data_IF_372102721477
#
_entry.id   IF_372102721477
#
_cell.length_a   1.000
_cell.length_b   1.000
_cell.length_c   1.000
_cell.angle_alpha   90.00
_cell.angle_beta   90.00
_cell.angle_gamma   90.00
#
_symmetry.space_group_name_H-M   'P 1'
#
loop_
_entity.id
_entity.type
_entity.pdbx_description
1 polymer ?
#
# COMPACT_ATOMS: atom_id res chain seq x y z
N UNK A 1 -5.61 -3.80 -5.00
CA UNK A 1 -4.32 -5.03 -4.67
C UNK A 1 -3.85 -3.64 -3.55
N UNK A 2 -3.28 -4.32 -2.53
CA UNK A 2 -2.27 -3.66 -2.17
C UNK A 2 -0.86 -2.54 -3.08
N UNK A 3 -0.26 -1.67 -2.20
CA UNK A 3 0.72 -1.38 -2.68
C UNK A 3 1.98 -1.53 -2.23
N UNK A 4 2.21 -1.10 -0.84
CA UNK A 4 3.44 -1.28 -0.35
C UNK A 4 3.61 -3.19 -0.14
N UNK A 5 4.50 -3.41 -0.17
CA UNK A 5 5.03 -4.85 -0.25
C UNK A 5 4.85 -5.47 -1.54
N UNK A 6 3.66 -4.98 -2.30
CA UNK A 6 2.96 -5.83 -3.56
C UNK A 6 4.15 -4.89 -4.79
N UNK A 7 3.68 -3.10 -4.79
CA UNK A 7 4.02 -2.52 -6.12
C UNK A 7 4.91 -1.43 -5.64
N UNK A 8 5.06 -1.43 -4.51
CA UNK A 8 6.53 -0.70 -3.82
C UNK A 8 7.18 -0.97 -2.97
N UNK A 9 8.21 -0.75 -1.96
CA UNK A 9 8.92 -1.15 -1.16
C UNK A 9 7.46 0.10 0.30
N UNK A 10 7.72 -0.34 1.49
CA UNK A 10 7.26 0.26 2.30
C UNK A 10 8.09 1.60 2.41
N UNK A 11 7.27 2.22 2.24
CA UNK A 11 7.17 3.54 2.31
C UNK A 11 7.93 4.47 3.51
N UNK A 12 7.43 4.19 4.34
CA UNK A 12 8.22 4.56 5.50
C UNK A 12 9.51 3.97 6.32
N UNK A 13 9.94 2.60 5.90
CA UNK A 13 11.05 2.25 5.70
C UNK A 13 12.34 2.89 4.71
N UNK A 14 11.48 3.13 3.59
CA UNK A 14 12.12 3.13 2.61
C UNK A 14 12.94 4.84 2.83
N UNK A 15 11.52 5.67 3.09
CA UNK A 15 11.99 7.08 3.56
C UNK A 15 13.11 7.16 4.77
N UNK A 16 12.66 6.45 5.96
CA UNK A 16 13.88 6.47 7.13
C UNK A 16 15.15 6.12 6.10
N UNK A 17 15.48 4.72 5.38
CA UNK A 17 16.75 4.95 5.11
C UNK A 17 17.44 5.59 4.14
N UNK A 18 16.64 6.79 3.36
CA UNK A 18 16.48 7.42 1.78
C UNK A 18 17.12 9.27 3.07
N UNK A 19 16.01 9.13 3.85
CA UNK A 19 16.19 10.25 5.22
C UNK A 19 17.46 10.19 6.19
N UNK A 20 18.19 8.94 6.35
CA UNK A 20 19.18 9.33 7.59
C UNK A 20 18.73 9.06 8.66
N UNK A 21 17.16 9.07 8.91
CA UNK A 21 16.68 9.17 9.87
C UNK A 21 15.81 7.39 10.52
N UNK A 22 16.20 6.47 11.31
CA UNK A 22 15.78 5.36 11.82
C UNK A 22 14.99 5.50 12.93
N UNK A 23 14.39 6.44 13.09
CA UNK A 23 13.60 6.48 14.12
C UNK A 23 12.42 6.16 13.29
N UNK A 24 11.68 6.26 12.45
CA UNK A 24 10.78 6.18 11.46
C UNK A 24 10.49 4.84 10.70
N UNK A 25 11.68 3.60 10.88
CA UNK A 25 11.49 2.79 10.60
C UNK A 25 10.31 1.80 11.33
N UNK A 26 10.17 2.11 12.27
CA UNK A 26 8.53 1.75 13.60
C UNK A 26 7.58 0.99 12.60
N UNK A 27 7.30 0.43 12.94
CA UNK A 27 5.88 -0.20 11.89
C UNK A 27 4.85 -0.84 13.30
N UNK A 28 3.68 -0.74 12.52
CA UNK A 28 2.29 -1.36 13.51
C UNK A 28 3.02 -2.69 14.22
N UNK A 29 4.25 -3.29 13.84
CA UNK A 29 4.84 -4.51 14.69
C UNK A 29 5.11 -4.30 15.95
N UNK A 30 5.46 -2.64 15.71
CA UNK A 30 6.60 -2.19 17.15
C UNK A 30 5.53 -1.11 18.09
N UNK A 31 4.57 -0.77 17.59
CA UNK A 31 3.05 -0.03 17.63
C UNK A 31 2.02 -0.22 17.74
N UNK A 32 0.93 -1.16 17.87
CA UNK A 32 0.16 -1.69 16.99
C UNK A 32 -1.24 -0.39 17.01
N UNK A 33 -1.13 0.55 17.84
CA UNK A 33 -1.46 1.64 17.39
C UNK A 33 -1.36 2.73 16.97
N UNK A 34 -2.19 1.71 15.41
CA UNK A 34 -1.44 3.59 14.09
C UNK A 34 -1.93 4.80 14.82
N UNK A 35 -2.57 5.28 15.41
CA UNK A 35 -2.67 6.82 15.83
C UNK A 35 -1.50 7.03 16.68
N UNK A 36 -0.74 6.14 17.64
CA UNK A 36 0.15 6.71 18.53
C UNK A 36 1.42 6.69 17.10
N UNK A 37 1.25 5.34 16.81
CA UNK A 37 2.55 5.55 15.84
C UNK A 37 2.64 6.35 14.57
N UNK A 38 1.65 7.25 13.97
CA UNK A 38 1.21 8.39 13.35
C UNK A 38 1.67 9.46 14.06
N UNK A 39 1.50 9.58 15.31
CA UNK A 39 1.66 11.02 16.01
C UNK A 39 3.35 10.79 16.84
N UNK A 40 3.85 10.00 16.52
CA UNK A 40 5.40 9.74 16.71
C UNK A 40 6.43 9.96 15.32
N UNK A 41 5.77 9.50 14.54
CA UNK A 41 6.25 9.53 12.92
C UNK A 41 5.93 11.35 12.65
N UNK A 42 4.88 11.93 13.01
CA UNK A 42 5.07 13.46 12.99
C UNK A 42 5.23 13.97 13.67
N UNK A 43 6.00 14.05 14.96
CA UNK A 43 6.47 14.85 16.22
C UNK A 43 7.91 14.26 15.77
N UNK A 44 8.51 13.17 15.10
CA UNK A 44 10.56 13.40 14.60
C UNK A 44 10.25 14.50 13.65
N UNK A 45 9.14 13.88 12.22
CA UNK A 45 9.47 14.97 11.38
C UNK A 45 9.25 16.24 11.14
N UNK A 46 8.57 17.12 12.74
CA UNK A 46 8.50 18.56 13.18
C UNK A 46 9.39 18.87 13.54
N UNK A 47 10.59 18.10 14.20
CA UNK A 47 11.56 17.73 15.02
C UNK A 47 12.90 18.56 14.57
N UNK A 48 13.06 17.25 12.87
CA UNK A 48 13.73 17.34 11.71
C UNK A 48 13.37 18.31 10.75
N UNK A 49 12.52 19.30 11.14
CA UNK A 49 11.88 20.56 10.03
C UNK A 49 11.30 19.84 8.59
N UNK A 50 10.98 18.49 8.50
CA UNK A 50 11.21 18.24 7.41
C UNK A 50 9.41 18.43 7.17
N UNK A 51 9.00 19.39 6.40
CA UNK A 51 7.71 19.99 5.44
C UNK A 51 7.63 18.31 4.36
N UNK A 52 6.23 18.61 3.88
CA UNK A 52 5.78 17.77 3.00
C UNK A 52 6.79 17.96 1.49
N UNK A 53 7.42 18.59 1.33
CA UNK A 53 8.16 19.29 0.03
C UNK A 53 9.67 18.23 -0.16
N UNK A 54 9.96 18.39 1.57
CA UNK A 54 11.32 17.57 1.59
C UNK A 54 10.52 16.52 1.22
N UNK A 55 9.79 15.85 2.36
CA UNK A 55 9.24 14.27 2.26
C UNK A 55 9.64 13.85 0.77
N UNK A 56 8.56 14.74 -0.09
CA UNK A 56 7.89 13.84 -1.67
C UNK A 56 8.98 14.08 -2.27
N UNK A 57 10.23 15.17 -2.18
CA UNK A 57 11.53 14.85 -2.90
C UNK A 57 12.40 13.66 -2.39
N UNK A 58 12.27 13.28 -1.42
CA UNK A 58 13.21 12.03 -0.65
C UNK A 58 12.32 10.52 -1.09
N UNK A 59 11.08 10.56 -1.31
CA UNK A 59 9.83 9.66 -1.62
C UNK A 59 10.15 9.28 -3.13
N UNK A 60 10.01 10.39 -4.45
CA UNK A 60 10.79 10.65 -5.83
C UNK A 60 11.86 10.11 -6.05
N UNK A 61 12.85 9.74 -4.67
CA UNK A 61 14.24 8.66 -5.34
C UNK A 61 13.59 7.11 -5.24
N UNK A 62 12.48 6.75 -4.45
CA UNK A 62 11.98 5.45 -4.11
C UNK A 62 11.29 4.96 -5.15
N UNK A 63 11.95 4.10 -5.78
CA UNK A 63 11.48 3.47 -7.17
C UNK A 63 10.53 1.75 -6.69
N UNK A 64 9.18 2.16 -7.93
CA UNK A 64 8.74 0.56 -7.36
C UNK A 64 9.55 -0.43 -7.76
N UNK A 65 9.05 -1.84 -7.04
CA UNK A 65 9.72 -3.41 -7.12
C UNK A 65 9.55 -3.56 -8.74
N UNK A 66 10.98 -4.75 -8.43
CA UNK A 66 11.17 -5.12 -9.89
C UNK A 66 9.91 -5.56 -10.76
N UNK A 67 9.56 -5.33 -12.02
CA UNK A 67 8.91 -5.84 -12.71
C UNK A 67 7.15 -5.26 -12.17
N UNK A 68 7.13 -4.66 -10.96
CA UNK A 68 5.67 -3.93 -10.74
C UNK A 68 5.07 -3.27 -11.59
N UNK A 69 5.96 -2.39 -12.44
CA UNK A 69 5.22 -1.62 -13.37
C UNK A 69 4.92 -2.19 -14.76
N UNK A 70 5.60 -3.17 -14.89
CA UNK A 70 5.11 -3.90 -16.02
C UNK A 70 3.78 -4.86 -16.10
N UNK A 71 4.19 -5.52 -14.62
CA UNK A 71 2.71 -6.64 -14.51
C UNK A 71 1.93 -5.35 -14.27
N UNK A 72 1.56 -4.21 -13.51
CA UNK A 72 0.46 -3.20 -13.72
C UNK A 72 0.02 -3.25 -14.65
N UNK A 73 1.06 -2.59 -15.68
CA UNK A 73 0.77 -2.05 -17.15
C UNK A 73 -0.20 -3.47 -17.65
N UNK A 74 0.32 -4.58 -18.01
CA UNK A 74 -0.50 -5.43 -18.43
C UNK A 74 -1.42 -5.79 -17.74
N UNK A 75 -1.79 -5.93 -16.01
CA UNK A 75 -2.78 -6.18 -15.60
C UNK A 75 -4.02 -5.37 -16.03
N UNK A 76 -3.88 -4.11 -16.50
CA UNK A 76 -4.78 -3.00 -16.85
C UNK A 76 -5.10 -3.27 -18.17
N UNK A 77 -4.65 -3.66 -19.12
CA UNK A 77 -5.26 -4.35 -20.14
C UNK A 77 -6.06 -5.54 -20.46
N UNK A 78 -6.31 -6.23 -18.88
CA UNK A 78 -6.90 -7.68 -18.84
C UNK A 78 -7.84 -6.93 -18.04
N UNK A 79 -8.50 -5.70 -17.00
CA UNK A 79 -9.35 -6.13 -15.98
C UNK A 79 -8.97 -4.53 -15.68
N UNK A 80 -10.34 -3.86 -14.83
CA UNK A 80 -9.85 -2.76 -14.23
C UNK A 80 -9.30 -3.03 -12.65
N UNK A 81 -8.06 -1.85 -12.36
CA UNK A 81 -7.30 -1.88 -11.61
C UNK A 81 -7.43 -1.14 -10.60
N UNK A 82 -7.26 -0.94 -8.88
CA UNK A 82 -7.28 -0.36 -7.91
C UNK A 82 -6.51 -0.39 -6.96
N UNK A 83 -5.75 0.43 -6.56
CA UNK A 83 -4.64 0.16 -5.32
C UNK A 83 -5.36 0.78 -4.38
N UNK A 84 -5.46 -0.32 -2.88
CA UNK A 84 -5.99 0.10 -1.71
C UNK A 84 -4.96 0.23 -0.87
N UNK A 85 -4.65 0.93 -0.43
CA UNK A 85 -3.13 1.14 0.82
C UNK A 85 -3.96 2.12 1.72
N UNK A 86 -2.72 1.94 2.94
CA UNK A 86 -3.04 2.70 4.16
C UNK A 86 -2.36 3.36 4.39
N UNK A 87 -1.44 3.83 3.23
CA UNK A 87 -0.92 5.17 3.07
C UNK A 87 -1.34 6.44 2.41
N UNK A 88 -0.65 7.74 2.52
CA UNK A 88 -1.17 9.01 2.22
C UNK A 88 -1.19 9.49 0.76
N UNK A 89 -2.40 10.45 0.75
CA UNK A 89 -2.28 10.58 -1.24
C UNK A 89 -0.99 11.22 -1.34
N UNK A 90 -0.97 11.80 -0.49
CA UNK A 90 0.47 13.16 -0.57
C UNK A 90 2.09 12.24 -0.98
N UNK A 91 1.98 10.95 -0.47
CA UNK A 91 2.84 10.11 -0.21
C UNK A 91 3.10 8.91 -1.63
N UNK A 92 1.74 8.91 -1.85
CA UNK A 92 1.47 7.81 -2.81
C UNK A 92 1.94 8.72 -3.99
N UNK A 93 1.17 9.81 -4.49
CA UNK A 93 1.21 10.31 -5.67
C UNK A 93 2.64 10.67 -6.40
N UNK A 94 4.13 10.34 -5.68
CA UNK A 94 5.58 10.46 -6.53
C UNK A 94 5.39 9.24 -7.08
N UNK A 95 5.08 8.04 -6.28
CA UNK A 95 4.84 6.52 -6.91
C UNK A 95 4.12 6.43 -8.14
N UNK A 96 3.10 7.14 -7.56
CA UNK A 96 1.96 7.11 -8.48
C UNK A 96 2.40 7.06 -9.98
N UNK A 97 3.51 8.43 -10.37
CA UNK A 97 3.62 8.72 -11.20
C UNK A 97 4.51 7.86 -11.85
N UNK A 98 5.61 6.64 -11.12
CA UNK A 98 6.16 5.64 -12.03
C UNK A 98 5.42 4.30 -12.37
N UNK A 99 4.23 4.39 -11.30
CA UNK A 99 3.29 3.11 -12.18
C UNK A 99 2.37 3.59 -13.05
N UNK A 100 2.57 4.85 -13.76
CA UNK A 100 1.65 5.47 -14.83
C UNK A 100 0.13 5.59 -14.25
N UNK A 101 -0.10 6.12 -13.24
CA UNK A 101 -1.46 6.94 -13.07
C UNK A 101 -1.99 5.54 -12.31
N UNK A 102 -2.14 4.79 -11.76
CA UNK A 102 -3.61 3.80 -11.09
C UNK A 102 -4.32 4.59 -10.34
N UNK A 103 -5.50 4.18 -10.75
CA UNK A 103 -6.03 4.80 -9.38
C UNK A 103 -5.90 3.84 -7.71
N UNK A 104 -5.66 5.00 -7.31
CA UNK A 104 -5.46 4.98 -5.95
C UNK A 104 -6.03 5.25 -4.76
N UNK A 105 -7.05 4.75 -3.82
CA UNK A 105 -7.39 4.49 -2.79
C UNK A 105 -6.65 4.94 -1.17
N UNK A 106 -6.53 5.64 -0.43
CA UNK A 106 -5.58 5.90 0.36
C UNK A 106 -6.24 6.92 1.49
N UNK A 107 -5.36 7.12 2.49
CA UNK A 107 -5.68 8.08 3.40
C UNK A 107 -5.49 9.77 3.22
N UNK A 108 -5.16 10.58 3.42
CA UNK A 108 -5.05 11.65 3.59
C UNK A 108 -4.15 12.83 4.28
N UNK A 109 -3.18 13.80 4.09
CA UNK A 109 -2.04 14.24 5.02
C UNK A 109 -3.12 15.42 5.22
N UNK A 110 -3.16 15.76 6.52
CA UNK A 110 -3.34 17.51 6.96
C UNK A 110 -2.08 18.34 7.37
N UNK A 111 -2.24 19.25 5.52
CA UNK A 111 -0.92 20.06 5.73
C UNK A 111 -0.94 21.88 5.88
N UNK A 112 -0.48 22.46 6.67
CA UNK A 112 -0.51 23.35 6.71
C UNK A 112 0.01 24.54 5.24
N UNK A 113 -0.08 26.14 5.31
CA UNK A 113 -0.26 26.61 4.28
C UNK A 113 2.05 26.43 3.91
N UNK A 114 2.34 26.14 5.06
CA UNK A 114 4.15 26.14 5.21
C UNK A 114 4.36 25.06 4.67
N UNK A 115 3.88 23.97 4.30
CA UNK A 115 3.69 22.32 4.10
C UNK A 115 4.30 22.05 5.37
N UNK A 116 4.09 21.90 6.68
CA UNK A 116 4.14 21.35 7.90
C UNK A 116 2.92 20.31 7.98
N UNK A 117 3.25 19.46 7.85
CA UNK A 117 2.24 17.73 8.19
C UNK A 117 1.83 18.07 9.14
N UNK A 118 0.43 18.74 10.00
CA UNK A 118 0.21 18.94 10.95
C UNK A 118 -1.29 17.57 11.14
N UNK A 119 -1.28 17.05 10.76
CA UNK A 119 -2.03 15.52 10.81
C UNK A 119 -2.42 14.72 9.68
N UNK A 120 -3.30 13.49 10.51
CA UNK A 120 -3.97 13.27 8.93
C UNK A 120 -5.38 12.28 9.27
N UNK A 121 -5.78 11.84 8.18
CA UNK A 121 -7.32 12.04 7.82
C UNK A 121 -7.43 10.46 7.12
N UNK A 122 -7.89 9.61 7.90
CA UNK A 122 -8.54 8.27 7.79
C UNK A 122 -9.59 8.04 6.46
N UNK A 123 -9.59 7.80 5.78
CA UNK A 123 -10.70 7.66 4.38
C UNK A 123 -11.73 6.94 5.27
N UNK A 124 -11.45 5.51 5.71
CA UNK A 124 -12.38 4.62 6.08
C UNK A 124 -11.88 3.70 6.94
N UNK A 125 -12.25 3.19 8.13
CA UNK A 125 -12.20 2.04 8.96
C UNK A 125 -12.10 0.96 8.27
N UNK A 126 -11.12 -0.24 8.11
CA UNK A 126 -10.80 -1.08 7.77
C UNK A 126 -11.29 -1.08 5.80
N UNK A 127 -10.05 -0.08 5.56
CA UNK A 127 -10.36 0.85 4.26
C UNK A 127 -9.89 -0.32 3.17
N UNK A 128 -9.30 -1.25 3.54
CA UNK A 128 -9.27 -2.52 2.44
C UNK A 128 -10.57 -3.29 2.01
N UNK A 129 -10.92 -3.97 3.53
CA UNK A 129 -12.24 -4.54 3.42
C UNK A 129 -13.59 -3.91 2.96
N UNK A 130 -13.80 -2.95 3.60
CA UNK A 130 -14.88 -1.76 3.17
C UNK A 130 -14.95 -1.54 2.02
N UNK A 131 -13.81 -1.01 1.03
CA UNK A 131 -13.77 -0.86 -0.32
C UNK A 131 -14.16 -2.00 -1.43
N UNK A 132 -13.76 -3.47 -1.08
CA UNK A 132 -14.43 -4.48 -1.32
C UNK A 132 -15.91 -4.44 -1.43
N UNK A 133 -16.35 -4.48 -0.03
CA UNK A 133 -17.46 -4.93 -0.05
C UNK A 133 -18.84 -3.60 -0.83
N UNK A 134 -17.89 -2.29 -0.89
CA UNK A 134 -18.32 -1.61 -1.64
C UNK A 134 -18.46 -1.91 -3.31
N UNK A 135 -17.45 -2.40 -3.70
CA UNK A 135 -17.45 -2.12 -5.09
C UNK A 135 -18.37 -3.70 -5.45
N UNK A 136 -18.67 -4.18 -4.52
CA UNK A 136 -19.65 -5.59 -4.71
C UNK A 136 -21.00 -5.93 -4.39
N UNK A 137 -21.22 -4.49 -3.89
CA UNK A 137 -22.61 -3.57 -3.81
C UNK A 137 -23.04 -3.09 -4.88
N UNK A 138 -22.09 -2.29 -5.74
CA UNK A 138 -22.12 -1.79 -7.31
C UNK A 138 -22.34 -3.06 -8.23
N UNK A 139 -22.07 -3.97 -8.23
CA UNK A 139 -22.43 -5.42 -9.11
C UNK A 139 -20.69 -6.04 -9.56
N UNK A 140 -19.90 -5.16 -8.84
CA UNK A 140 -18.17 -5.77 -9.37
C UNK A 140 -18.16 -7.40 -8.68
N UNK A 141 -17.60 -8.21 -9.35
CA UNK A 141 -16.68 -9.08 -8.95
C UNK A 141 -15.18 -8.16 -8.69
N UNK A 142 -14.30 -9.32 -7.61
CA UNK A 142 -13.36 -8.62 -7.19
C UNK A 142 -12.16 -9.63 -7.15
N UNK A 143 -11.07 -9.18 -7.56
CA UNK A 143 -9.85 -10.14 -7.26
C UNK A 143 -8.92 -9.32 -6.26
N UNK A 144 -8.03 -10.11 -5.07
CA UNK A 144 -7.20 -9.27 -4.33
C UNK A 144 -5.73 -9.87 -4.16
N UNK A 145 -5.43 -8.60 -3.54
CA UNK A 145 -3.29 -9.12 -3.88
C UNK A 145 -3.52 -8.64 -2.75
N UNK A 146 -2.57 -9.08 -1.48
CA UNK A 146 -1.67 -8.21 -0.69
C UNK A 146 -0.59 -9.00 -0.35
N UNK A 147 0.06 -8.46 0.97
CA UNK A 147 1.57 -9.15 1.71
C UNK A 147 1.04 -9.07 2.90
N UNK A 148 0.27 -8.74 3.73
CA UNK A 148 -0.06 -8.34 4.90
C UNK A 148 -1.24 -9.23 5.77
N UNK A 149 -1.41 -9.12 6.79
CA UNK A 149 -2.14 -8.94 7.67
C UNK A 149 -3.43 -8.47 7.38
N UNK A 150 -3.33 -6.97 7.80
CA UNK A 150 -4.43 -6.03 7.23
C UNK A 150 -4.85 -6.10 5.66
N UNK A 151 -4.57 -6.91 4.78
CA UNK A 151 -4.60 -7.44 3.18
C UNK A 151 -5.85 -8.50 3.71
N UNK A 152 -5.47 -9.27 4.81
CA UNK A 152 -6.40 -10.46 4.95
C UNK A 152 -8.17 -10.58 4.46
N UNK A 153 -8.44 -9.31 5.11
CA UNK A 153 -10.05 -9.44 5.07
C UNK A 153 -10.49 -8.55 3.73
N UNK A 154 -9.62 -7.66 2.88
CA UNK A 154 -9.99 -7.99 1.05
C UNK A 154 -9.98 -9.01 0.56
N UNK A 155 -8.73 -9.99 0.48
CA UNK A 155 -8.58 -11.26 0.21
C UNK A 155 -9.32 -12.58 0.25
N UNK A 156 -9.69 -12.47 1.71
CA UNK A 156 -11.08 -13.46 1.62
C UNK A 156 -11.98 -12.78 1.15
N UNK A 157 -12.85 -11.57 1.41
CA UNK A 157 -14.04 -10.96 0.91
C UNK A 157 -14.31 -11.31 -0.82
N UNK A 158 -12.99 -11.23 -1.37
CA UNK A 158 -12.92 -11.02 -3.09
C UNK A 158 -13.07 -12.51 -3.34
N UNK A 159 -13.60 -12.77 -4.50
CA UNK A 159 -13.99 -13.75 -5.55
C UNK A 159 -12.59 -15.17 -5.39
N UNK A 160 -11.64 -14.36 -6.04
CA UNK A 160 -10.12 -14.82 -5.50
C UNK A 160 -9.42 -13.79 -4.74
N UNK A 161 -8.37 -14.09 -3.95
CA UNK A 161 -7.60 -13.98 -3.37
C UNK A 161 -6.21 -14.44 -2.92
N UNK A 162 -4.96 -13.46 -3.28
CA UNK A 162 -3.80 -14.08 -3.36
C UNK A 162 -2.69 -13.73 -2.73
N UNK A 163 -1.34 -14.28 -1.75
CA UNK A 163 -0.95 -13.29 -0.87
C UNK A 163 0.24 -13.40 -1.76
N UNK A 164 1.32 -12.38 -1.74
CA UNK A 164 2.35 -11.61 -3.09
C UNK A 164 3.44 -11.49 -1.70
N UNK A 165 4.34 -11.91 -1.95
CA UNK A 165 5.87 -11.72 -1.43
C UNK A 165 5.19 -11.70 0.63
N UNK A 166 4.76 -12.79 1.09
CA UNK A 166 3.96 -12.52 2.18
C UNK A 166 5.17 -13.43 2.83
N UNK A 167 5.05 -12.86 4.64
CA UNK A 167 6.05 -13.41 5.31
C UNK A 167 5.79 -14.97 5.42
N UNK A 168 6.46 -16.16 5.83
CA UNK A 168 6.09 -17.52 5.98
C UNK A 168 5.33 -17.56 6.97
N UNK A 169 5.29 -16.68 7.85
CA UNK A 169 4.03 -16.48 8.85
C UNK A 169 3.28 -16.52 8.72
N UNK A 170 2.74 -15.45 8.08
CA UNK A 170 1.17 -15.03 7.54
C UNK A 170 0.94 -16.50 6.42
N UNK A 171 1.93 -16.68 5.75
CA UNK A 171 1.67 -17.95 4.93
C UNK A 171 1.27 -19.25 5.80
N UNK A 172 1.83 -19.36 6.67
CA UNK A 172 1.63 -20.58 7.49
C UNK A 172 0.19 -20.47 8.31
N UNK A 173 0.01 -19.10 8.63
CA UNK A 173 -1.65 -18.74 9.44
C UNK A 173 -2.69 -18.75 8.92
N UNK A 174 -2.60 -19.20 7.09
CA UNK A 174 -3.35 -19.10 6.37
C UNK A 174 -3.17 -19.89 5.41
N UNK A 175 -2.69 -21.06 5.27
CA UNK A 175 -2.03 -21.84 4.68
C UNK A 175 -3.41 -22.28 3.36
N UNK A 176 -4.64 -21.79 3.38
CA UNK A 176 -5.97 -21.84 2.26
C UNK A 176 -5.70 -21.03 1.43
N UNK A 177 -4.65 -19.80 1.52
CA UNK A 177 -4.39 -18.79 0.94
C UNK A 177 -3.49 -19.18 -0.13
N UNK A 178 -3.64 -19.51 -1.60
CA UNK A 178 -2.51 -19.36 -2.57
C UNK A 178 -1.37 -17.90 -1.89
N UNK A 179 0.25 -18.42 -2.23
CA UNK A 179 1.28 -17.06 -2.17
C UNK A 179 2.08 -17.49 -3.38
N UNK A 180 2.39 -16.25 -3.75
CA UNK A 180 3.21 -16.54 -5.15
C UNK A 180 4.33 -15.21 -4.45
N UNK A 181 5.38 -15.55 -5.27
CA UNK A 181 7.16 -14.88 -4.85
C UNK A 181 7.09 -13.73 -6.25
N UNK A 182 6.53 -14.51 -7.70
CA UNK A 182 6.91 -13.61 -8.42
C UNK A 182 5.55 -12.90 -9.66
N UNK A 183 5.81 -12.47 -10.25
CA UNK A 183 4.53 -11.47 -10.79
C UNK A 183 3.69 -12.22 -11.81
N UNK A 184 4.88 -12.62 -12.55
CA UNK A 184 4.57 -14.02 -13.99
C UNK A 184 3.49 -15.29 -13.45
N UNK A 185 4.42 -15.49 -12.19
CA UNK A 185 3.65 -17.00 -11.25
C UNK A 185 1.78 -15.75 -10.89
N UNK A 186 1.87 -14.71 -10.26
CA UNK A 186 0.43 -14.38 -10.01
C UNK A 186 -0.26 -13.59 -10.95
N UNK A 187 0.51 -13.52 -12.00
CA UNK A 187 -0.25 -12.93 -13.34
C UNK A 187 -1.41 -14.23 -13.65
N UNK A 188 -0.27 -15.42 -14.07
CA UNK A 188 -0.66 -16.47 -14.62
C UNK A 188 -2.15 -16.98 -13.49
N UNK A 189 -1.98 -17.06 -12.40
CA UNK A 189 -3.15 -17.20 -11.39
C UNK A 189 -4.42 -16.57 -11.72
N UNK A 190 -4.16 -14.97 -11.97
CA UNK A 190 -5.01 -14.04 -12.26
C UNK A 190 -6.00 -14.63 -13.73
N UNK A 191 -4.95 -14.46 -14.15
CA UNK A 191 -5.77 -14.82 -15.71
C UNK A 191 -6.42 -16.35 -15.61
N UNK A 192 -6.10 -17.28 -14.39
CA UNK A 192 -7.08 -18.36 -14.50
C UNK A 192 -8.32 -17.81 -13.91
N UNK A 193 -8.75 -16.79 -13.12
CA UNK A 193 -9.65 -16.11 -12.33
C UNK A 193 -10.37 -15.66 -13.32
N UNK A 194 -9.74 -14.93 -14.15
CA UNK A 194 -10.51 -13.81 -15.25
C UNK A 194 -11.64 -14.66 -16.42
N UNK A 195 -10.79 -15.99 -16.77
CA UNK A 195 -11.62 -16.79 -18.04
C UNK A 195 -12.74 -17.40 -16.96
#
# INVERSE_FOLDING_TARGET
MDMEGVLVPEIWIAFAKASGIPELTKTTRDEPDYNKLMRYRLAILKERKLGLNEIQEIIRTIDPLDGAKEFLDELRTLTQTVILSDTFTQFGMPLMKKLNWPTLLCNTLEVAPNGEITGFKMRLKNSKYNTVKAMHAMGYETIAVGDSYNDLGMIRASKAGFLFRSTEKIKADNPDLPAYEDFGELMSAIKQVLN
#
